data_IF_516966477906
#
_entry.id   IF_516966477906
#
_cell.length_a   1.000
_cell.length_b   1.000
_cell.length_c   1.000
_cell.angle_alpha   90.00
_cell.angle_beta   90.00
_cell.angle_gamma   90.00
#
_symmetry.space_group_name_H-M   'P 1'
#
loop_
_entity.id
_entity.type
_entity.pdbx_description
1 polymer ?
#
# COMPACT_ATOMS: atom_id res chain seq x y z
N UNK A 1 -13.86 18.67 7.05
CA UNK A 1 -13.64 17.39 8.05
C UNK A 1 -12.62 16.68 7.81
N UNK A 2 -12.09 16.21 8.73
CA UNK A 2 -10.52 15.68 8.53
C UNK A 2 -11.27 14.18 8.36
N UNK A 3 -11.10 13.89 7.50
CA UNK A 3 -10.71 12.05 7.11
C UNK A 3 -10.01 11.55 8.14
N UNK A 4 -10.54 10.83 9.29
CA UNK A 4 -9.87 10.26 9.56
C UNK A 4 -8.98 9.50 8.65
N UNK A 5 -7.42 9.57 8.75
CA UNK A 5 -6.77 8.49 7.59
C UNK A 5 -6.94 7.43 8.00
N UNK A 6 -7.49 6.27 7.60
CA UNK A 6 -7.88 5.10 8.07
C UNK A 6 -6.41 4.19 7.59
N UNK A 7 -5.93 3.71 8.73
CA UNK A 7 -4.55 3.09 8.21
C UNK A 7 -5.14 1.46 8.82
N UNK A 8 -4.72 0.64 7.52
CA UNK A 8 -4.38 -0.83 7.65
C UNK A 8 -3.07 -1.43 7.32
N UNK A 9 -2.86 -2.41 8.12
CA UNK A 9 -1.94 -3.58 7.49
C UNK A 9 -1.82 -3.84 6.56
N UNK A 10 -0.38 -4.03 5.72
CA UNK A 10 0.27 -4.08 4.39
C UNK A 10 -0.53 -5.06 4.11
N UNK A 11 -0.46 -6.20 4.38
CA UNK A 11 -0.94 -7.76 4.75
C UNK A 11 -3.07 -7.45 3.95
N UNK A 12 -2.96 -6.92 4.76
CA UNK A 12 -4.69 -6.22 5.05
C UNK A 12 -5.03 -5.80 3.18
N UNK A 13 -4.23 -5.28 2.70
CA UNK A 13 -4.48 -4.53 1.18
C UNK A 13 -5.12 -5.64 0.16
N UNK A 14 -6.49 -5.58 -0.54
CA UNK A 14 -7.19 -6.26 -1.35
C UNK A 14 -6.81 -5.58 -2.75
N UNK A 15 -7.19 -6.40 -4.01
CA UNK A 15 -7.74 -6.02 -4.96
C UNK A 15 -8.48 -4.98 -5.33
N UNK A 16 -8.17 -3.91 -6.07
CA UNK A 16 -8.25 -2.44 -6.69
C UNK A 16 -8.78 -1.55 -5.31
N UNK A 17 -8.29 -2.06 -4.17
CA UNK A 17 -7.80 -0.78 -3.13
C UNK A 17 -7.02 0.19 -3.44
N UNK A 18 -6.99 1.42 -3.39
CA UNK A 18 -6.32 2.38 -2.96
C UNK A 18 -5.56 2.80 -2.03
N UNK A 19 -4.10 2.79 -1.82
CA UNK A 19 -3.57 3.27 -0.60
C UNK A 19 -2.17 3.98 -1.15
N UNK A 20 -2.06 5.05 -0.03
CA UNK A 20 -0.86 5.84 -0.10
C UNK A 20 0.94 5.49 -0.05
N UNK A 21 1.45 4.45 -0.87
CA UNK A 21 2.74 4.76 -1.14
C UNK A 21 3.64 5.70 -0.59
N UNK A 22 4.22 5.13 0.57
CA UNK A 22 5.47 6.17 0.99
C UNK A 22 6.76 5.10 1.30
N UNK A 23 7.81 5.50 0.21
CA UNK A 23 9.07 4.39 0.16
C UNK A 23 9.78 4.69 1.66
N UNK A 24 9.64 6.32 2.35
CA UNK A 24 10.39 6.03 3.59
C UNK A 24 9.77 7.64 4.13
N UNK A 25 9.64 7.48 5.77
CA UNK A 25 9.21 8.73 6.59
C UNK A 25 9.81 10.04 5.90
N UNK A 26 8.63 10.97 5.44
CA UNK A 26 8.71 11.81 5.28
C UNK A 26 9.58 12.09 3.69
N UNK A 27 9.29 11.05 2.85
CA UNK A 27 9.03 11.46 1.28
C UNK A 27 7.87 11.50 0.97
N UNK A 28 7.71 12.18 -0.67
CA UNK A 28 6.12 12.57 -0.99
C UNK A 28 6.01 10.82 -1.45
N UNK A 29 4.27 10.61 -1.06
CA UNK A 29 3.48 9.59 -1.03
C UNK A 29 2.87 9.42 -2.18
N UNK A 30 2.76 8.48 -2.95
CA UNK A 30 2.08 8.49 -4.51
C UNK A 30 0.62 7.64 -3.85
N UNK A 31 -0.45 7.54 -4.67
CA UNK A 31 -2.00 7.15 -4.31
C UNK A 31 -1.62 6.06 -5.56
N UNK A 32 -1.61 4.68 -5.15
CA UNK A 32 -1.18 3.20 -5.76
C UNK A 32 -2.90 2.60 -5.80
N UNK A 33 -3.07 1.82 -6.80
CA UNK A 33 -4.14 0.86 -6.62
C UNK A 33 -3.66 -0.57 -6.81
N UNK A 34 -3.76 -1.86 -5.82
CA UNK A 34 -3.72 -2.78 -5.39
C UNK A 34 -4.14 -3.63 -6.89
N UNK A 35 -3.35 -4.24 -7.67
CA UNK A 35 -3.68 -4.95 -8.90
C UNK A 35 -3.66 -6.40 -8.26
N UNK A 36 -2.93 -6.53 -7.45
CA UNK A 36 -2.61 -7.96 -6.64
C UNK A 36 -2.11 -7.87 -5.01
N UNK A 37 -2.12 -8.86 -4.63
CA UNK A 37 -1.44 -8.80 -3.46
C UNK A 37 -0.96 -10.75 -3.18
N UNK A 38 0.59 -10.65 -2.43
CA UNK A 38 0.95 -11.43 -2.19
C UNK A 38 1.70 -11.77 -1.07
N UNK A 39 1.12 -12.45 -0.14
CA UNK A 39 1.46 -12.52 1.53
C UNK A 39 2.80 -13.53 0.97
N UNK A 40 4.00 -13.71 1.82
CA UNK A 40 5.29 -14.24 1.83
C UNK A 40 5.51 -14.20 3.25
N UNK A 41 6.46 -15.22 3.95
CA UNK A 41 6.77 -15.23 4.99
C UNK A 41 7.22 -14.08 6.32
N UNK A 42 7.68 -13.56 5.99
CA UNK A 42 8.18 -11.66 6.49
C UNK A 42 7.49 -9.96 5.73
N UNK A 43 6.86 -10.47 4.77
CA UNK A 43 6.79 -9.37 3.81
C UNK A 43 5.50 -9.64 3.21
N UNK A 44 4.79 -8.26 2.56
CA UNK A 44 3.49 -8.75 1.13
C UNK A 44 4.29 -7.90 0.25
N UNK A 45 3.60 -8.36 -1.18
CA UNK A 45 4.21 -7.96 -2.09
C UNK A 45 2.98 -7.33 -2.94
N UNK A 46 3.59 -6.07 -3.20
CA UNK A 46 1.79 -5.63 -4.17
C UNK A 46 2.55 -5.12 -5.60
N UNK A 47 1.53 -6.25 -6.31
CA UNK A 47 1.42 -5.47 -7.64
C UNK A 47 0.34 -4.35 -7.74
N UNK A 48 0.83 -3.04 -8.56
CA UNK A 48 -0.07 -2.32 -8.80
C UNK A 48 -0.56 -2.13 -10.16
N UNK A 49 -1.19 -1.05 -10.23
CA UNK A 49 -1.87 -0.82 -11.75
C UNK A 49 -1.08 0.26 -12.47
N UNK A 50 0.19 1.00 -11.65
CA UNK A 50 0.51 1.68 -12.26
C UNK A 50 2.11 0.94 -12.64
N UNK A 51 2.02 1.69 -13.95
CA UNK A 51 3.21 1.07 -14.85
C UNK A 51 4.37 1.56 -14.77
N UNK A 52 4.92 2.67 -13.64
CA UNK A 52 5.88 3.44 -13.12
C UNK A 52 6.03 2.39 -11.79
N UNK A 53 5.39 1.87 -11.15
CA UNK A 53 5.49 1.73 -9.53
C UNK A 53 4.76 0.62 -9.50
N UNK A 54 4.94 -0.72 -10.60
CA UNK A 54 4.51 -1.75 -10.90
C UNK A 54 4.76 -3.25 -9.59
N UNK A 55 5.54 -2.92 -8.44
CA UNK A 55 5.38 -3.48 -7.67
C UNK A 55 6.08 -2.66 -6.71
N UNK A 56 5.69 -3.00 -5.01
CA UNK A 56 6.05 -2.54 -4.00
C UNK A 56 5.98 -3.41 -2.54
N UNK A 57 6.80 -3.60 -2.25
CA UNK A 57 7.19 -4.57 -0.82
C UNK A 57 7.01 -4.03 0.28
N UNK A 58 6.51 -4.73 1.22
CA UNK A 58 6.28 -3.94 3.05
C UNK A 58 6.49 -5.06 3.99
N UNK A 59 7.17 -5.03 5.06
CA UNK A 59 6.80 -6.34 5.95
C UNK A 59 5.23 -5.91 6.32
N UNK A 60 4.64 -7.41 6.94
CA UNK A 60 3.15 -7.56 6.47
C UNK A 60 2.19 -6.84 7.69
N UNK A 61 2.90 -6.19 8.82
CA UNK A 61 2.49 -5.42 9.64
C UNK A 61 3.00 -3.95 9.75
N UNK A 62 3.24 -3.71 8.32
CA UNK A 62 3.75 -2.52 8.18
C UNK A 62 2.40 -1.63 7.89
N UNK A 63 1.76 -0.54 8.92
CA UNK A 63 0.83 0.02 8.76
C UNK A 63 0.77 1.25 7.12
N UNK A 64 -0.20 1.08 6.18
CA UNK A 64 -0.11 1.98 5.66
C UNK A 64 -1.65 2.33 5.17
N UNK A 65 -1.82 3.80 4.97
CA UNK A 65 -3.06 4.86 4.52
C UNK A 65 -3.77 4.37 3.63
N UNK A 66 -4.51 4.08 3.84
CA UNK A 66 -5.69 4.08 2.32
C UNK A 66 -6.11 5.40 1.73
N UNK A 67 -6.34 5.76 0.48
CA UNK A 67 -6.63 6.68 -0.29
C UNK A 67 -7.96 6.41 -0.44
N UNK A 68 -8.69 7.39 -0.25
CA UNK A 68 -10.20 7.76 -0.48
C UNK A 68 -10.59 8.67 -2.04
#
# INVERSE_FOLDING_TARGET
>A
MKIDELTIAAEDLTQGQWFLHEPAPGLRSWPLQVATAEVLDDAVRIVTTDEVRELVSYARDRRVRLAS
#
